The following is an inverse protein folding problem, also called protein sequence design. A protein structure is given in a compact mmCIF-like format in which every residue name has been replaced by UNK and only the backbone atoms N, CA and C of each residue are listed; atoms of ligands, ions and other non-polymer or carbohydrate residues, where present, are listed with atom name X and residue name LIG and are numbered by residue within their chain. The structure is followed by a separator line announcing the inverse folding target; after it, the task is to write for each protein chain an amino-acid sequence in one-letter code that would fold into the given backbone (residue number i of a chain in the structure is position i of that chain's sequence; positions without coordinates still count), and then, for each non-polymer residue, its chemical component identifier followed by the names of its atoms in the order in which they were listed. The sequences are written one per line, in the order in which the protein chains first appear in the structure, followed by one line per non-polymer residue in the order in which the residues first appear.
data_IF_273901517695
#
_entry.id   IF_273901517695
#
_cell.length_a   1.000
_cell.length_b   1.000
_cell.length_c   1.000
_cell.angle_alpha   90.00
_cell.angle_beta   90.00
_cell.angle_gamma   90.00
#
_symmetry.space_group_name_H-M   'P 1'
#
loop_
_entity.id
_entity.type
_entity.pdbx_description
1 polymer ?
#
# COMPACT_ATOMS: atom_id res chain seq x y z
N UNK A 1 13.49 11.36 2.92
CA UNK A 1 13.22 10.61 1.95
C UNK A 1 12.69 9.59 2.18
N UNK A 2 11.65 8.66 1.99
CA UNK A 2 10.60 7.50 2.42
C UNK A 2 10.68 6.60 0.65
N UNK A 3 11.20 5.14 1.34
CA UNK A 3 11.16 4.26 -0.07
C UNK A 3 9.47 3.67 0.12
N UNK A 4 8.40 4.03 -0.79
CA UNK A 4 7.40 2.79 -0.59
C UNK A 4 7.71 1.97 -1.43
N UNK A 5 7.19 0.61 -1.15
CA UNK A 5 7.04 -0.67 -2.32
C UNK A 5 5.41 -1.51 -2.35
N UNK A 6 5.23 -1.10 -3.40
CA UNK A 6 3.92 -1.56 -3.47
C UNK A 6 4.12 -3.56 -3.50
N UNK A 7 3.22 -3.70 -2.54
CA UNK A 7 3.38 -5.61 -2.15
C UNK A 7 1.93 -5.83 -2.49
N UNK A 8 1.51 -5.93 -4.24
CA UNK A 8 0.53 -6.09 -4.42
C UNK A 8 0.31 -7.25 -4.80
N UNK A 9 1.23 -7.91 -5.58
CA UNK A 9 1.16 -9.04 -6.17
C UNK A 9 0.44 -10.45 -4.98
N UNK A 10 -0.71 -11.07 -4.73
CA UNK A 10 -0.87 -12.32 -3.96
C UNK A 10 -1.18 -13.48 -5.41
N UNK A 11 -1.29 -13.16 -6.35
CA UNK A 11 -1.10 -14.53 -7.11
C UNK A 11 0.09 -15.73 -6.98
N UNK A 12 0.95 -14.40 -7.51
CA UNK A 12 2.12 -14.92 -8.28
C UNK A 12 3.47 -15.58 -6.85
N UNK A 13 3.65 -16.87 -6.45
CA UNK A 13 4.51 -17.58 -5.35
C UNK A 13 5.98 -16.37 -5.05
N UNK A 14 6.13 -16.37 -6.67
CA UNK A 14 7.87 -16.14 -6.86
C UNK A 14 7.82 -14.60 -6.12
N UNK A 15 7.15 -13.99 -6.52
CA UNK A 15 7.16 -12.53 -6.11
C UNK A 15 7.31 -12.23 -4.16
N UNK A 16 7.19 -13.59 -3.92
CA UNK A 16 7.56 -13.50 -2.47
C UNK A 16 9.12 -13.84 -1.86
N UNK A 17 9.70 -14.57 -3.29
CA UNK A 17 11.40 -14.22 -2.97
C UNK A 17 11.63 -12.67 -2.87
N UNK A 18 11.23 -12.04 -4.09
CA UNK A 18 11.83 -10.60 -4.44
C UNK A 18 11.43 -9.64 -3.38
N UNK A 19 10.32 -9.96 -2.74
CA UNK A 19 9.61 -9.55 -1.30
C UNK A 19 10.76 -9.66 -0.25
N UNK A 20 11.90 -10.93 0.06
CA UNK A 20 12.46 -11.25 0.63
C UNK A 20 13.92 -10.25 0.34
N UNK A 21 14.33 -10.44 -0.58
CA UNK A 21 15.00 -9.92 -1.52
C UNK A 21 15.41 -8.45 -1.17
N UNK A 22 14.10 -7.90 -1.55
CA UNK A 22 13.99 -6.44 -1.21
C UNK A 22 14.26 -5.93 0.49
N UNK A 23 13.50 -6.47 1.21
CA UNK A 23 13.48 -6.46 2.62
C UNK A 23 15.21 -6.41 3.09
N UNK A 24 15.50 -7.42 2.90
CA UNK A 24 17.03 -7.54 3.29
C UNK A 24 17.85 -7.14 2.83
N UNK A 25 17.49 -6.27 1.53
CA UNK A 25 18.67 -5.45 0.68
C UNK A 25 18.40 -3.89 1.85
N UNK A 26 17.12 -3.64 2.27
CA UNK A 26 17.31 -2.18 2.82
C UNK A 26 17.82 -2.71 4.37
N UNK A 27 17.48 -3.65 4.84
CA UNK A 27 18.13 -4.02 6.33
C UNK A 27 19.76 -3.82 5.86
N UNK A 28 20.18 -4.47 5.22
CA UNK A 28 21.61 -4.78 4.59
C UNK A 28 22.27 -3.26 4.67
N UNK A 29 21.87 -2.08 4.20
CA UNK A 29 21.99 -0.70 4.32
C UNK A 29 21.43 0.00 4.84
N UNK A 30 20.85 -0.42 5.88
CA UNK A 30 20.57 0.39 7.30
C UNK A 30 19.39 1.67 6.99
N UNK A 31 18.43 0.92 5.92
CA UNK A 31 17.50 2.04 5.58
C UNK A 31 16.23 1.22 5.57
N UNK A 32 15.42 2.00 6.39
CA UNK A 32 13.80 1.45 6.83
C UNK A 32 12.80 1.63 5.47
N UNK A 33 12.47 0.96 4.67
CA UNK A 33 11.29 0.81 3.86
C UNK A 33 9.87 1.15 4.24
N UNK A 34 9.07 1.44 3.53
CA UNK A 34 7.79 1.15 3.68
C UNK A 34 6.91 0.05 2.89
N UNK A 35 6.39 -0.83 3.20
CA UNK A 35 5.79 -1.75 2.41
C UNK A 35 4.44 -1.57 2.07
N UNK A 36 3.34 -1.12 1.45
CA UNK A 36 2.23 -1.04 0.87
C UNK A 36 1.76 -2.24 0.96
N UNK A 37 1.02 -3.27 2.06
CA UNK A 37 0.79 -4.56 1.96
C UNK A 37 -0.86 -4.76 1.41
N UNK A 38 -0.96 -5.12 0.44
CA UNK A 38 -2.16 -5.99 0.33
C UNK A 38 -3.16 -6.73 1.38
N UNK A 39 -4.43 -7.06 1.58
CA UNK A 39 -4.54 -7.73 3.00
C UNK A 39 -4.86 -9.07 2.68
N UNK A 40 -4.93 -9.82 1.41
CA UNK A 40 -4.79 -10.61 0.74
C UNK A 40 -3.15 -11.17 0.44
N UNK A 41 -2.38 -10.15 0.05
CA UNK A 41 -1.30 -10.92 -0.24
C UNK A 41 -0.80 -11.05 1.46
N UNK A 42 -0.71 -10.31 2.43
CA UNK A 42 -0.48 -10.87 3.79
C UNK A 42 -1.18 -12.09 4.13
N UNK A 43 -2.17 -12.22 3.69
CA UNK A 43 -2.98 -13.79 3.65
C UNK A 43 -2.49 -15.13 2.97
N UNK A 44 -1.91 -14.51 1.34
CA UNK A 44 -1.37 -15.36 0.97
C UNK A 44 0.18 -15.79 1.55
N UNK A 45 0.88 -15.05 1.86
CA UNK A 45 2.15 -15.60 2.30
C UNK A 45 2.29 -16.16 3.83
N UNK A 46 0.92 -15.85 4.39
CA UNK A 46 0.65 -17.07 5.87
C UNK A 46 0.41 -18.14 5.19
N UNK A 47 -0.69 -18.27 4.14
CA UNK A 47 -1.04 -19.81 3.95
C UNK A 47 -0.07 -20.41 3.34
N UNK A 48 0.95 -19.76 2.36
CA UNK A 48 2.40 -20.56 1.46
C UNK A 48 3.41 -20.84 2.87
N UNK A 49 3.07 -20.22 4.45
CA UNK A 49 4.28 -20.48 5.68
C UNK A 49 5.12 -19.95 4.84
N UNK A 50 5.39 -18.40 4.31
CA UNK A 50 6.51 -17.84 3.80
C UNK A 50 6.65 -17.03 5.10
N UNK A 51 7.05 -17.19 6.09
CA UNK A 51 7.41 -16.90 7.61
C UNK A 51 8.50 -15.90 7.99
N UNK A 52 9.40 -16.47 6.99
CA UNK A 52 11.01 -15.78 6.84
C UNK A 52 10.19 -14.54 5.90
N UNK A 53 9.34 -14.36 4.92
CA UNK A 53 8.96 -13.07 4.28
C UNK A 53 8.75 -12.29 5.31
N UNK A 54 7.88 -12.70 6.08
CA UNK A 54 6.97 -11.69 6.97
C UNK A 54 7.87 -11.43 8.25
N UNK A 55 8.77 -12.14 8.62
CA UNK A 55 9.69 -11.44 9.91
C UNK A 55 10.50 -10.59 8.91
N UNK A 56 10.83 -10.75 7.67
CA UNK A 56 11.23 -9.58 7.24
C UNK A 56 10.87 -8.40 7.16
N UNK A 57 9.61 -8.46 6.74
CA UNK A 57 8.64 -7.28 6.12
C UNK A 57 8.84 -6.76 7.72
N UNK A 58 8.83 -7.53 8.98
CA UNK A 58 8.48 -6.96 10.32
C UNK A 58 9.41 -5.72 10.62
N UNK A 59 10.21 -5.71 9.89
CA UNK A 59 11.31 -4.98 10.45
C UNK A 59 11.52 -3.20 9.88
N UNK A 60 10.50 -3.48 8.83
CA UNK A 60 10.41 -2.42 8.04
C UNK A 60 8.81 -1.55 8.57
N UNK A 61 8.31 -0.60 7.97
CA UNK A 61 7.56 0.00 7.74
C UNK A 61 6.16 -0.69 7.48
N UNK A 62 4.72 -1.06 7.54
CA UNK A 62 3.44 -1.50 7.27
C UNK A 62 3.15 -0.54 6.52
N UNK A 63 2.60 -0.28 5.53
CA UNK A 63 1.39 0.75 4.80
C UNK A 63 0.47 -0.90 4.32
N UNK A 64 -0.89 -0.07 4.29
CA UNK A 64 -2.09 -0.55 3.78
C UNK A 64 -2.38 -0.13 2.59
N UNK A 65 -3.01 -1.06 1.65
CA UNK A 65 -2.72 -1.32 -0.07
C UNK A 65 -4.43 -1.96 0.03
N UNK A 66 -5.04 -1.87 0.78
CA UNK A 66 -6.73 -1.86 0.05
C UNK A 66 -6.65 -3.80 0.82
N UNK A 67 -7.85 -3.94 0.81
CA UNK A 67 -7.61 -5.70 1.34
C UNK A 67 -7.56 -6.57 0.17
N UNK A 68 -8.20 -6.39 -1.21
CA UNK A 68 -8.16 -6.97 -2.21
C UNK A 68 -7.35 -6.00 -3.81
N UNK A 69 -7.12 -4.88 -3.39
CA UNK A 69 -6.09 -4.55 -4.27
C UNK A 69 -7.12 -3.88 -5.60
N UNK A 70 -7.20 -4.66 -6.67
CA UNK A 70 -7.36 -4.46 -8.34
C UNK A 70 -8.32 -5.68 -8.18
N UNK A 71 -9.27 -6.32 -6.91
CA UNK A 71 -9.71 -6.95 -7.12
C UNK A 71 -11.45 -7.14 -7.51
N UNK A 72 -12.45 -6.63 -8.80
CA UNK A 72 -13.37 -6.62 -9.01
C UNK A 72 -14.27 -6.80 -8.41
N UNK A 73 -15.29 -6.03 -7.98
CA UNK A 73 -15.92 -4.51 -7.76
C UNK A 73 -14.47 -3.90 -7.30
N UNK A 74 -13.98 -3.26 -7.66
CA UNK A 74 -12.98 -2.11 -6.99
C UNK A 74 -13.79 -1.22 -5.80
N UNK A 75 -12.96 -0.49 -5.01
CA UNK A 75 -13.77 0.42 -3.80
C UNK A 75 -14.69 1.27 -4.81
N UNK A 76 -13.71 2.41 -5.86
CA UNK A 76 -14.94 2.72 -6.75
C UNK A 76 -16.00 2.28 -7.47
N UNK A 77 -16.08 1.27 -7.99
CA UNK A 77 -17.16 0.83 -8.38
C UNK A 77 -17.99 -0.07 -7.45
N UNK A 78 -17.68 -0.03 -6.51
CA UNK A 78 -19.03 -0.75 -5.50
C UNK A 78 -19.31 0.80 -4.42
N UNK A 79 -18.61 1.66 -4.97
CA UNK A 79 -19.51 3.14 -4.13
C UNK A 79 -19.81 4.25 -5.15
N UNK A 80 -19.92 3.75 -6.45
CA UNK A 80 -20.35 4.43 -7.83
C UNK A 80 -21.60 4.88 -7.34
N UNK A 81 -22.52 4.22 -6.75
CA UNK A 81 -24.15 4.81 -6.60
C UNK A 81 -24.52 5.33 -5.13
N UNK A 82 -23.77 5.03 -4.21
CA UNK A 82 -23.60 5.09 -2.61
C UNK A 82 -23.71 6.40 -2.52
N UNK A 83 -24.33 6.64 -1.14
CA UNK A 83 -24.24 7.78 -0.43
C UNK A 83 -23.48 8.30 0.37
N UNK A 84 -23.41 9.08 1.25
CA UNK A 84 -21.76 9.04 2.14
C UNK A 84 -21.75 8.33 3.23
N UNK A 85 -22.96 8.19 4.32
CA UNK A 85 -23.06 7.18 5.03
C UNK A 85 -23.05 5.65 4.72
N UNK A 86 -23.87 5.22 3.70
CA UNK A 86 -23.59 4.09 3.07
C UNK A 86 -22.35 3.73 2.80
N UNK A 87 -21.77 4.83 1.82
CA UNK A 87 -20.20 4.59 0.95
C UNK A 87 -18.91 4.48 2.51
N UNK A 88 -19.11 4.81 3.55
CA UNK A 88 -18.05 5.00 4.49
C UNK A 88 -18.40 3.52 4.92
N UNK A 89 -19.62 3.29 5.38
CA UNK A 89 -20.02 1.90 5.88
C UNK A 89 -19.34 0.27 5.22
N UNK A 90 -19.76 0.75 3.80
CA UNK A 90 -19.16 -0.15 2.56
C UNK A 90 -17.73 -0.19 2.77
N UNK A 91 -17.00 0.99 2.66
CA UNK A 91 -15.30 0.71 3.03
C UNK A 91 -15.27 0.07 4.30
N UNK A 92 -15.60 0.37 5.48
CA UNK A 92 -15.24 -0.32 6.43
C UNK A 92 -15.34 -1.85 6.44
N UNK A 93 -16.66 -1.73 6.04
CA UNK A 93 -16.79 -3.80 5.87
C UNK A 93 -16.15 -4.22 4.75
N UNK A 94 -15.43 -3.79 4.02
CA UNK A 94 -14.59 -4.21 3.18
C UNK A 94 -13.07 -3.93 3.58
N UNK A 95 -12.58 -3.34 4.20
CA UNK A 95 -10.79 -2.80 4.34
C UNK A 95 -11.28 -3.26 5.87
N UNK A 96 -11.69 -2.97 6.78
CA UNK A 96 -11.50 -3.27 8.02
C UNK A 96 -11.01 -4.73 8.49
N UNK A 97 -11.49 -5.99 7.79
CA UNK A 97 -10.91 -7.36 7.66
C UNK A 97 -9.17 -7.41 7.21
N UNK A 98 -8.71 -6.25 6.04
CA UNK A 98 -7.48 -6.76 5.91
C UNK A 98 -6.80 -5.76 6.96
N UNK A 99 -7.26 -4.89 6.91
CA UNK A 99 -6.30 -4.02 7.98
C UNK A 99 -5.91 -5.08 9.45
N UNK A 100 -7.25 -5.76 10.01
CA UNK A 100 -6.94 -6.89 11.16
C UNK A 100 -5.99 -7.64 10.84
N UNK A 101 -5.72 -8.24 9.80
CA UNK A 101 -5.00 -9.32 9.19
C UNK A 101 -3.47 -8.70 9.59
N UNK A 102 -3.28 -7.69 8.72
CA UNK A 102 -1.84 -6.92 8.80
C UNK A 102 -1.40 -6.70 10.15
N UNK A 103 -2.20 -5.91 11.01
CA UNK A 103 -2.34 -6.08 12.39
C UNK A 103 -2.03 -7.17 12.86
N UNK A 104 -2.56 -8.03 12.70
CA UNK A 104 -2.28 -9.57 13.45
C UNK A 104 -1.08 -10.40 12.78
N UNK A 105 -1.11 -10.59 11.49
CA UNK A 105 0.46 -10.67 10.75
C UNK A 105 1.91 -10.57 10.96
N UNK A 106 1.87 -8.81 10.91
CA UNK A 106 3.06 -8.57 10.98
C UNK A 106 3.08 -7.94 12.06
N UNK A 107 2.11 -7.46 13.37
CA UNK A 107 2.40 -7.03 14.73
C UNK A 107 2.15 -5.75 14.65
N UNK A 108 1.87 -4.79 13.84
CA UNK A 108 2.31 -3.52 13.54
C UNK A 108 1.01 -3.26 12.86
N UNK A 109 0.41 -1.84 13.57
CA UNK A 109 -0.62 -1.03 12.91
C UNK A 109 -0.10 -0.26 11.30
N UNK A 110 -0.61 -0.76 10.62
CA UNK A 110 -0.57 0.17 9.03
C UNK A 110 -0.25 1.57 9.69
N UNK A 111 0.74 2.27 9.19
CA UNK A 111 0.85 3.75 8.91
C UNK A 111 0.00 5.04 8.38
N UNK A 112 -0.09 4.03 7.16
CA UNK A 112 -0.75 4.93 6.26
C UNK A 112 -1.64 4.16 5.07
N UNK A 113 -2.29 4.81 4.24
CA UNK A 113 -3.60 3.97 3.68
C UNK A 113 -3.00 4.47 2.49
N UNK A 114 -2.13 3.45 1.50
CA UNK A 114 -1.76 3.45 0.46
C UNK A 114 -2.64 3.41 -1.35
N UNK A 115 -3.66 4.12 -1.89
CA UNK A 115 -4.44 4.02 -2.98
C UNK A 115 -4.31 2.98 -3.95
N UNK A 116 -4.87 2.15 -4.24
CA UNK A 116 -4.71 0.84 -5.41
C UNK A 116 -4.53 1.16 -6.95
N UNK A 117 -3.51 1.31 -7.07
CA UNK A 117 -3.61 1.48 -8.86
C UNK A 117 -4.66 2.80 -8.97
N UNK A 118 -4.79 4.06 -7.99
CA UNK A 118 -5.33 5.11 -8.40
C UNK A 118 -7.14 4.89 -7.94
N UNK A 119 -7.22 3.89 -8.00
CA UNK A 119 -8.88 3.69 -7.65
C UNK A 119 -9.37 3.98 -5.64
N UNK A 120 -10.22 5.02 -5.88
CA UNK A 120 -9.91 6.00 -4.96
C UNK A 120 -11.81 6.38 -4.74
N UNK A 121 -11.74 6.71 -3.52
CA UNK A 121 -13.59 7.47 -3.56
C UNK A 121 -13.19 8.53 -2.30
N UNK A 122 -14.30 9.12 -2.43
CA UNK A 122 -14.27 10.26 -1.00
C UNK A 122 -14.85 9.99 0.36
N UNK A 123 -14.90 8.69 0.35
CA UNK A 123 -15.39 8.55 1.73
C UNK A 123 -14.23 7.32 1.78
N UNK A 124 -13.04 7.16 1.27
CA UNK A 124 -12.11 6.33 1.57
C UNK A 124 -11.11 6.73 2.88
N UNK A 125 -10.99 8.10 2.78
CA UNK A 125 -10.03 8.55 3.92
C UNK A 125 -10.75 8.90 5.32
N UNK A 126 -12.09 9.31 4.93
CA UNK A 126 -12.78 9.13 6.59
C UNK A 126 -13.05 8.18 6.86
N UNK A 127 -13.22 6.98 6.17
CA UNK A 127 -13.13 5.47 6.71
C UNK A 127 -11.94 4.73 7.26
N UNK A 128 -10.80 5.32 6.95
CA UNK A 128 -9.59 4.99 7.24
C UNK A 128 -9.25 5.67 8.63
N UNK A 129 -9.36 6.84 8.65
CA UNK A 129 -9.29 7.71 9.73
C UNK A 129 -10.21 6.76 10.74
N UNK A 130 -11.44 6.30 10.89
CA UNK A 130 -12.13 5.67 11.44
C UNK A 130 -11.36 4.18 11.50
N UNK A 131 -10.86 3.67 10.99
CA UNK A 131 -10.07 2.41 11.40
C UNK A 131 -8.85 2.76 12.20
N UNK A 132 -8.70 4.18 12.12
CA UNK A 132 -7.30 4.46 12.43
C UNK A 132 -5.75 4.61 11.90
N UNK A 133 -5.87 4.63 10.68
CA UNK A 133 -5.01 4.82 9.86
C UNK A 133 -5.27 6.69 9.94
N UNK A 134 -3.52 6.87 9.93
CA UNK A 134 -3.79 8.29 10.39
C UNK A 134 -3.29 9.14 8.81
N UNK A 135 -3.03 8.58 7.83
CA UNK A 135 -2.11 8.60 6.33
C UNK A 135 -2.86 8.52 5.69
N UNK A 136 -3.17 9.07 4.47
CA UNK A 136 -3.35 8.76 3.07
C UNK A 136 -2.09 8.95 2.05
N UNK A 137 -1.80 8.04 2.03
CA UNK A 137 -0.66 8.75 0.51
C UNK A 137 -0.66 7.86 -0.54
N UNK A 138 -0.12 8.48 -1.36
CA UNK A 138 -0.07 8.99 -2.93
C UNK A 138 -0.83 8.80 -3.22
N UNK A 139 -1.78 10.20 -2.69
CA UNK A 139 -3.38 10.69 -3.34
C UNK A 139 -3.19 11.64 -4.28
N UNK A 140 -4.66 11.50 -5.03
CA UNK A 140 -5.17 12.96 -5.69
C UNK A 140 -5.03 14.10 -4.75
N UNK A 141 -4.70 14.57 -3.91
CA UNK A 141 -5.36 15.66 -2.94
C UNK A 141 -4.22 17.29 -3.15
N UNK A 142 -4.16 18.05 -3.55
CA UNK A 142 -3.16 19.16 -3.70
C UNK A 142 -4.27 20.74 -3.93
N UNK A 143 -3.21 21.27 -2.53
CA UNK A 143 -2.20 21.82 -1.97
C UNK A 143 -1.42 20.75 -1.30
N UNK A 144 0.02 20.08 -0.86
CA UNK A 144 -0.10 19.32 -0.02
C UNK A 144 1.10 19.36 0.32
N UNK A 145 1.41 19.30 1.98
CA UNK A 145 0.32 18.10 2.61
C UNK A 145 -0.55 19.03 2.96
N UNK A 146 -1.78 17.69 3.15
CA UNK A 146 -3.76 18.58 3.39
C UNK A 146 -4.05 18.02 4.63
N UNK A 147 -5.12 18.22 5.13
CA UNK A 147 -5.87 17.62 6.26
C UNK A 147 -6.82 17.32 5.67
N UNK A 148 -7.81 16.31 5.45
CA UNK A 148 -8.56 15.48 4.74
C UNK A 148 -9.88 14.74 5.31
N UNK A 149 -10.54 15.29 5.88
CA UNK A 149 -11.49 13.87 6.69
C UNK A 149 -10.68 13.36 8.44
N UNK A 150 -9.87 14.82 8.76
CA UNK A 150 -8.73 14.12 9.70
C UNK A 150 -7.99 12.78 9.60
N UNK A 151 -7.56 12.76 8.63
CA UNK A 151 -6.37 12.16 8.07
C UNK A 151 -5.42 13.14 7.53
N UNK A 152 -3.72 12.84 7.08
CA UNK A 152 -3.09 13.41 6.69
C UNK A 152 -3.04 13.17 5.15
N UNK A 153 -3.38 13.65 4.39
CA UNK A 153 -2.97 13.46 2.64
C UNK A 153 -1.54 13.74 2.25
N UNK A 154 -0.82 13.33 1.57
CA UNK A 154 0.49 13.76 1.19
C UNK A 154 0.74 12.50 -0.45
N UNK A 155 1.59 12.92 -0.71
CA UNK A 155 2.17 12.58 -1.90
C UNK A 155 3.82 12.51 -1.65
N UNK A 156 4.32 11.45 -1.58
CA UNK A 156 5.46 11.21 -1.50
C UNK A 156 6.49 10.66 -2.55
N UNK A 157 5.74 10.65 -3.85
CA UNK A 157 6.00 10.15 -4.94
C UNK A 157 7.25 11.08 -5.91
N UNK A 158 9.01 10.43 -5.22
CA UNK A 158 9.87 11.12 -6.73
C UNK A 158 9.40 9.75 -7.43
N UNK A 159 8.65 9.75 -8.62
CA UNK A 159 9.01 8.56 -9.22
C UNK A 159 10.31 9.09 -10.46
N UNK A 160 11.05 8.00 -10.03
CA UNK A 160 12.12 7.12 -10.91
C UNK A 160 11.84 7.20 -12.25
N UNK A 161 11.81 8.49 -13.20
CA UNK A 161 11.54 8.20 -14.64
C UNK A 161 12.98 7.21 -15.08
N UNK A 162 12.22 5.84 -15.58
CA UNK A 162 13.01 5.26 -16.19
C UNK A 162 13.25 5.42 -17.76
N UNK A 163 12.58 6.43 -18.19
CA UNK A 163 13.11 7.06 -19.47
C UNK A 163 14.17 8.12 -19.74
N UNK A 164 14.71 8.33 -18.28
CA UNK A 164 16.35 8.91 -18.40
C UNK A 164 17.42 8.09 -18.03
N UNK A 165 17.21 7.05 -18.52
CA UNK A 165 18.06 5.97 -18.74
C UNK A 165 19.28 7.02 -19.73
N UNK A 166 20.15 6.87 -19.84
CA UNK A 166 20.97 7.47 -20.63
C UNK A 166 20.97 7.10 -22.20
N UNK A 167 20.82 7.82 -22.88
CA UNK A 167 20.84 7.56 -24.76
C UNK A 167 22.08 6.62 -24.50
N UNK A 168 21.96 5.55 -25.37
CA UNK A 168 23.66 4.74 -25.83
C UNK A 168 24.39 5.68 -26.81
N UNK A 169 25.42 6.18 -25.86
CA UNK A 169 26.27 6.79 -26.69
C UNK A 169 26.64 6.92 -28.05
N UNK A 170 26.16 7.21 -29.21
CA UNK A 170 26.29 6.83 -30.57
C UNK A 170 27.98 7.18 -30.55
N UNK A 171 28.31 5.75 -30.98
CA UNK A 171 29.69 5.88 -31.29
C UNK A 171 29.75 6.11 -32.80
N UNK A 172 30.21 7.08 -33.42
CA UNK A 172 30.78 8.06 -34.91
C UNK A 172 31.73 7.14 -34.74
N UNK A 173 31.99 6.25 -35.40
CA UNK A 173 33.84 5.79 -36.72
C UNK A 173 33.33 6.87 -37.40
#
# INVERSE_FOLDING_TARGET
MVFQLDTEDFVTPETDDVLLDLAELFDRYGVRATFAVVGEKARALRRRGRWDVIEALRRHDIAYQSNYHSLHPTIAEQLRDSGWGEGVKIVIEREGPGLRDLESIFGQRPSAYIQPGGDWAPQVPYAMGKLGVPVYADGIFEPQPLWFCGVLAVRYALYFDERRGRSPATSTA
#
